data_IF_264186264468
#
_entry.id   IF_264186264468
#
_cell.length_a   1.000
_cell.length_b   1.000
_cell.length_c   1.000
_cell.angle_alpha   90.00
_cell.angle_beta   90.00
_cell.angle_gamma   90.00
#
_symmetry.space_group_name_H-M   'P 1'
#
loop_
_entity.id
_entity.type
_entity.pdbx_description
1 polymer ?
#
# COMPACT_ATOMS: atom_id res chain seq x y z
N UNK A 1 -6.93 -5.49 9.37
CA UNK A 1 -7.04 -5.34 8.66
C UNK A 1 -7.60 -6.35 7.47
N UNK A 2 -8.94 -6.63 7.02
CA UNK A 2 -9.06 -7.91 6.01
C UNK A 2 -8.93 -6.72 4.51
N UNK A 3 -8.42 -7.65 3.41
CA UNK A 3 -8.65 -7.52 2.22
C UNK A 3 -9.41 -6.53 1.74
N UNK A 4 -10.73 -6.50 2.32
CA UNK A 4 -12.14 -5.22 1.59
C UNK A 4 -11.69 -3.92 2.07
N UNK A 5 -11.31 -4.12 3.42
CA UNK A 5 -10.85 -2.37 4.49
C UNK A 5 -9.32 -2.14 3.30
N UNK A 6 -8.73 -2.91 2.90
CA UNK A 6 -7.62 -2.57 2.32
C UNK A 6 -7.73 -1.98 0.93
N UNK A 7 -8.80 -2.56 0.53
CA UNK A 7 -9.38 -2.22 -1.41
C UNK A 7 -10.09 -0.74 -1.26
N UNK A 8 -10.76 -0.71 -0.06
CA UNK A 8 -11.58 0.60 -0.18
C UNK A 8 -10.93 2.04 0.59
N UNK A 9 -9.81 1.41 1.03
CA UNK A 9 -8.80 2.55 1.82
C UNK A 9 -7.98 2.87 0.24
N UNK A 10 -7.36 1.97 -0.61
CA UNK A 10 -6.90 1.74 -1.64
C UNK A 10 -7.93 2.68 -2.98
N UNK A 11 -8.50 2.59 -3.06
CA UNK A 11 -9.31 3.37 -4.31
C UNK A 11 -9.86 4.28 -3.88
N UNK A 12 -10.57 4.82 -2.16
CA UNK A 12 -10.64 6.30 -1.79
C UNK A 12 -9.32 7.12 -1.96
N UNK A 13 -7.81 6.22 -1.69
CA UNK A 13 -6.96 7.49 -2.06
C UNK A 13 -6.37 7.50 -3.49
N UNK A 14 -7.07 6.38 -4.49
CA UNK A 14 -6.55 6.78 -5.68
C UNK A 14 -7.45 7.64 -6.54
N UNK A 15 -8.93 7.97 -6.11
CA UNK A 15 -9.64 9.13 -6.40
C UNK A 15 -8.92 10.74 -6.07
N UNK A 16 -7.74 10.20 -5.16
CA UNK A 16 -7.00 11.72 -4.78
C UNK A 16 -5.32 11.79 -5.41
N UNK A 17 -5.45 11.03 -6.38
CA UNK A 17 -4.20 10.74 -6.84
C UNK A 17 -2.92 10.52 -5.79
N UNK A 18 -3.49 9.26 -4.85
CA UNK A 18 -2.52 9.30 -4.03
C UNK A 18 -2.14 7.59 -4.25
N UNK A 19 -1.20 7.03 -4.42
CA UNK A 19 -1.01 5.15 -4.59
C UNK A 19 0.25 5.17 -3.92
N UNK A 20 1.04 5.74 -3.42
CA UNK A 20 1.90 5.42 -2.21
C UNK A 20 1.55 5.69 -0.79
N UNK A 21 2.39 4.61 0.24
CA UNK A 21 2.12 5.11 1.97
C UNK A 21 3.00 4.19 2.57
N UNK A 22 3.16 5.02 3.72
CA UNK A 22 4.36 4.90 4.48
C UNK A 22 3.48 3.84 5.48
N UNK A 23 4.41 3.04 6.23
CA UNK A 23 3.64 1.63 7.42
C UNK A 23 2.99 2.71 8.75
N UNK A 24 3.61 4.31 8.62
CA UNK A 24 3.10 4.79 9.91
C UNK A 24 1.89 5.67 9.44
N UNK A 25 1.55 5.91 8.25
CA UNK A 25 0.25 6.12 7.78
C UNK A 25 -0.70 5.12 7.72
N UNK A 26 -0.26 4.20 7.35
CA UNK A 26 -1.34 2.86 7.78
C UNK A 26 -1.86 2.32 9.28
N UNK A 27 -0.56 2.69 10.38
CA UNK A 27 -1.24 2.93 11.80
C UNK A 27 -2.43 3.96 12.39
N UNK A 28 -1.69 4.72 11.12
CA UNK A 28 -3.04 6.16 11.53
C UNK A 28 -4.19 5.50 11.35
N UNK A 29 -4.64 5.34 9.89
CA UNK A 29 -5.68 5.19 9.04
C UNK A 29 -6.62 3.58 9.93
N UNK A 30 -5.33 3.12 10.48
CA UNK A 30 -6.10 1.27 10.41
C UNK A 30 -5.37 1.28 12.04
N UNK A 31 -5.83 2.62 13.00
CA UNK A 31 -5.39 2.20 14.73
C UNK A 31 -6.09 1.32 15.70
N UNK A 32 -6.87 0.83 14.44
CA UNK A 32 -7.82 -0.44 15.39
C UNK A 32 -6.61 -1.57 15.67
N UNK A 33 -5.51 -1.48 14.92
CA UNK A 33 -4.51 -3.03 14.94
C UNK A 33 -3.17 -2.34 15.18
N UNK A 34 -2.40 -3.03 16.19
CA UNK A 34 -1.59 -2.88 17.00
C UNK A 34 0.08 -2.77 15.46
N UNK A 35 0.60 -2.11 15.65
CA UNK A 35 1.85 -1.79 14.30
C UNK A 35 2.08 -3.36 13.69
N UNK A 36 2.58 -4.11 15.09
CA UNK A 36 2.98 -5.88 14.39
C UNK A 36 1.69 -6.15 13.98
N UNK A 37 0.41 -6.29 14.07
CA UNK A 37 -0.78 -7.07 13.55
C UNK A 37 -0.63 -6.20 12.14
N UNK A 38 -0.59 -4.64 11.90
CA UNK A 38 -0.61 -4.55 10.92
C UNK A 38 0.38 -4.88 9.65
N UNK A 39 2.09 -4.94 9.97
CA UNK A 39 3.29 -5.18 9.25
C UNK A 39 2.60 -6.65 8.78
N UNK A 40 1.95 -7.46 9.41
CA UNK A 40 1.87 -9.07 9.36
C UNK A 40 0.38 -9.19 8.53
N UNK A 41 -0.44 -8.12 8.90
CA UNK A 41 -1.81 -7.75 7.77
C UNK A 41 -1.06 -7.52 5.75
N UNK A 42 -0.36 -6.58 6.05
CA UNK A 42 0.61 -6.05 4.54
C UNK A 42 1.25 -6.34 4.13
N UNK A 43 2.04 -7.92 4.86
CA UNK A 43 2.84 -8.75 4.06
C UNK A 43 1.96 -9.72 3.60
N UNK A 44 0.69 -10.37 4.33
CA UNK A 44 0.28 -11.05 4.30
C UNK A 44 -0.98 -10.55 2.88
N UNK A 45 -1.29 -10.03 2.95
CA UNK A 45 -2.07 -9.00 1.63
C UNK A 45 -1.23 -8.52 0.46
N UNK A 46 -0.10 -8.24 0.68
CA UNK A 46 1.28 -8.00 -0.43
C UNK A 46 1.39 -9.29 -0.97
N UNK A 47 1.93 -10.09 -0.74
CA UNK A 47 1.70 -11.81 -1.29
C UNK A 47 0.65 -11.93 -2.03
N UNK A 48 -0.25 -11.56 -1.91
CA UNK A 48 -1.27 -11.90 -2.54
C UNK A 48 -1.93 -11.13 -3.84
N UNK A 49 -0.78 -9.89 -3.69
CA UNK A 49 -0.98 -8.71 -5.03
C UNK A 49 -2.02 -7.50 -4.73
N UNK A 50 -2.32 -7.38 -3.78
CA UNK A 50 -3.62 -6.06 -3.26
C UNK A 50 -2.41 -5.01 -2.92
N UNK A 51 -1.49 -5.47 -2.17
CA UNK A 51 -0.54 -3.98 -2.35
C UNK A 51 0.55 -4.40 -2.89
N UNK A 52 1.38 -3.84 -3.27
CA UNK A 52 3.32 -3.80 -3.71
C UNK A 52 4.05 -3.35 -1.97
N UNK A 53 4.86 -4.23 -1.59
CA UNK A 53 5.97 -3.30 -1.06
C UNK A 53 7.34 -3.46 -1.69
N UNK A 54 7.34 -1.46 -1.48
CA UNK A 54 8.15 -1.30 -2.75
C UNK A 54 9.54 -0.85 -1.90
N UNK A 55 9.38 -0.51 -0.52
CA UNK A 55 10.70 -0.40 0.20
C UNK A 55 10.73 -0.30 1.56
N UNK A 56 11.47 -0.30 2.47
CA UNK A 56 11.32 -0.77 4.12
C UNK A 56 10.33 0.11 4.55
N UNK A 57 9.01 -0.51 4.84
CA UNK A 57 7.98 0.47 5.67
C UNK A 57 7.33 1.47 4.19
N UNK A 58 7.65 0.90 2.63
CA UNK A 58 7.11 1.88 2.20
C UNK A 58 5.95 0.96 0.91
N UNK A 59 4.81 1.47 0.97
CA UNK A 59 3.66 0.14 -0.14
C UNK A 59 3.17 1.17 -1.17
N UNK A 60 2.63 0.38 -2.39
CA UNK A 60 1.98 1.45 -3.08
C UNK A 60 1.04 0.43 -3.52
N UNK A 61 0.22 0.96 -4.29
CA UNK A 61 -1.39 0.50 -5.01
C UNK A 61 -1.33 0.14 -6.24
N UNK A 62 -0.87 -1.30 -6.24
CA UNK A 62 -0.93 -1.92 -8.00
C UNK A 62 -1.57 -1.50 -8.78
N UNK A 63 -3.43 -1.02 -8.23
CA UNK A 63 -3.94 -1.02 -9.70
C UNK A 63 -4.56 0.57 -9.46
N UNK A 64 -2.87 1.71 -9.09
CA UNK A 64 -3.29 3.02 -9.35
C UNK A 64 -3.68 3.42 -10.60
N UNK A 65 -4.44 4.27 -10.58
CA UNK A 65 -4.74 5.34 -12.06
C UNK A 65 -3.53 6.08 -12.39
N UNK A 66 -2.56 6.46 -11.81
CA UNK A 66 -1.33 7.25 -11.61
C UNK A 66 0.11 5.97 -12.25
N UNK A 67 -0.19 5.06 -12.73
CA UNK A 67 0.55 4.08 -13.39
C UNK A 67 2.02 4.32 -14.21
N UNK A 68 1.95 5.81 -14.98
CA UNK A 68 3.16 6.15 -15.20
C UNK A 68 3.96 6.46 -13.94
N UNK A 69 3.95 7.04 -13.20
CA UNK A 69 4.54 7.70 -11.66
C UNK A 69 5.07 6.08 -11.01
N UNK A 70 4.18 5.27 -10.82
CA UNK A 70 4.43 3.77 -10.21
C UNK A 70 5.14 3.10 -11.20
N UNK A 71 5.48 3.05 -12.56
CA UNK A 71 6.16 2.10 -13.31
C UNK A 71 7.44 2.95 -13.72
N UNK A 72 7.37 4.39 -13.33
CA UNK A 72 8.87 5.13 -13.25
C UNK A 72 9.79 4.81 -11.51
N UNK A 73 9.06 4.61 -10.91
CA UNK A 73 9.39 4.33 -9.38
C UNK A 73 9.84 2.67 -9.21
N UNK A 74 8.84 1.70 -10.33
CA UNK A 74 9.18 0.32 -9.88
C UNK A 74 10.57 0.39 -10.71
N UNK A 75 11.21 0.88 -11.84
CA UNK A 75 12.02 0.98 -12.95
C UNK A 75 13.05 1.51 -12.04
N UNK A 76 12.84 2.61 -11.01
CA UNK A 76 14.01 3.60 -10.55
C UNK A 76 14.67 2.47 -9.28
N UNK A 77 14.09 1.44 -8.96
CA UNK A 77 14.52 0.78 -7.75
C UNK A 77 15.12 -1.01 -8.38
N UNK A 78 14.87 -0.93 -9.66
CA UNK A 78 15.21 -2.66 -10.01
C UNK A 78 16.67 -2.51 -10.96
N UNK A 79 17.05 -0.96 -10.67
CA UNK A 79 18.55 -0.20 -11.34
C UNK A 79 19.36 -0.37 -9.84
#
# INVERSE_FOLDING_TARGET
>A
MTHLELIDFLDYWDKKDKWLFTLSYFAVCFHKESLQNLKISLSRLSKKGYIVHVSKGLYANPRTRCSMLFQEYEVANHL
#
